data_IF_364503033573
#
_entry.id   IF_364503033573
#
_cell.length_a   1.000
_cell.length_b   1.000
_cell.length_c   1.000
_cell.angle_alpha   90.00
_cell.angle_beta   90.00
_cell.angle_gamma   90.00
#
_symmetry.space_group_name_H-M   'P 1'
#
loop_
_entity.id
_entity.type
_entity.pdbx_description
1 polymer ?
#
# COMPACT_ATOMS: atom_id res chain seq x y z
N UNK A 1 14.00 30.54 -14.74
CA UNK A 1 12.78 29.54 -15.14
C UNK A 1 12.57 28.61 -14.33
N UNK A 2 11.58 28.54 -13.39
CA UNK A 2 12.04 27.83 -12.30
C UNK A 2 10.45 26.64 -12.67
N UNK A 3 11.38 25.54 -12.95
CA UNK A 3 10.19 24.47 -13.51
C UNK A 3 9.19 23.67 -11.98
N UNK A 4 8.20 24.07 -11.96
CA UNK A 4 7.35 23.09 -10.90
C UNK A 4 7.50 21.52 -11.53
N UNK A 5 7.87 20.35 -10.22
CA UNK A 5 7.89 19.12 -10.20
C UNK A 5 6.34 19.35 -9.83
N UNK A 6 5.27 18.66 -10.69
CA UNK A 6 4.08 18.46 -10.10
C UNK A 6 4.14 16.99 -9.52
N UNK A 7 3.93 16.92 -8.21
CA UNK A 7 4.08 15.15 -7.75
C UNK A 7 2.90 14.58 -7.91
N UNK A 8 2.84 13.19 -8.78
CA UNK A 8 1.88 13.17 -8.89
C UNK A 8 1.70 11.79 -7.98
N UNK A 9 0.43 11.23 -7.16
CA UNK A 9 -0.09 10.63 -6.41
C UNK A 9 -0.17 9.68 -7.30
N UNK A 10 0.67 8.41 -7.58
CA UNK A 10 0.19 7.16 -8.59
C UNK A 10 -0.29 6.58 -7.53
N UNK A 11 -1.97 5.95 -7.16
CA UNK A 11 -2.46 5.03 -6.78
C UNK A 11 -1.48 3.49 -6.67
N UNK A 12 -1.02 3.44 -5.80
CA UNK A 12 -0.73 1.96 -5.31
C UNK A 12 -1.83 1.31 -5.64
N UNK A 13 -1.62 -0.25 -5.72
CA UNK A 13 -3.21 -1.25 -5.87
C UNK A 13 -2.73 -2.32 -4.82
N UNK A 14 -4.04 -2.65 -4.28
CA UNK A 14 -4.18 -3.78 -3.31
C UNK A 14 -5.46 -4.43 -3.39
N UNK A 15 -5.90 -5.48 -3.49
CA UNK A 15 -7.15 -6.27 -3.15
C UNK A 15 -6.93 -7.32 -4.81
N UNK A 16 -7.28 -8.69 -4.13
CA UNK A 16 -7.43 -9.30 -5.68
C UNK A 16 -8.30 -9.05 -6.68
N UNK A 17 -7.82 -9.30 -7.73
CA UNK A 17 -8.75 -8.94 -9.01
C UNK A 17 -8.20 -9.82 -9.86
N UNK A 18 -8.93 -10.22 -11.08
CA UNK A 18 -8.48 -11.11 -12.27
C UNK A 18 -8.11 -10.34 -13.11
N UNK A 19 -7.11 -10.94 -13.72
CA UNK A 19 -5.84 -10.51 -14.66
C UNK A 19 -5.66 -11.37 -15.64
N UNK A 20 -5.11 -10.42 -16.34
CA UNK A 20 -4.43 -11.54 -17.71
C UNK A 20 -2.57 -10.86 -18.14
N UNK A 21 -2.29 -12.38 -18.33
CA UNK A 21 -0.56 -11.59 -18.99
C UNK A 21 -0.63 -11.02 -20.08
N UNK A 22 -0.24 -10.03 -20.38
CA UNK A 22 -0.74 -9.18 -22.02
C UNK A 22 1.32 -9.37 -21.88
N UNK A 23 1.38 -8.59 -23.42
CA UNK A 23 2.82 -8.21 -23.90
C UNK A 23 3.35 -7.47 -23.05
N UNK A 24 2.68 -6.41 -21.86
CA UNK A 24 3.28 -5.48 -21.55
C UNK A 24 3.18 -6.10 -19.86
N UNK A 25 2.73 -7.30 -19.85
CA UNK A 25 2.74 -7.33 -18.47
C UNK A 25 1.46 -8.03 -17.86
N UNK A 26 1.38 -8.17 -16.19
CA UNK A 26 0.39 -8.57 -15.78
C UNK A 26 -1.15 -7.46 -16.15
N UNK A 27 -2.57 -7.48 -16.43
CA UNK A 27 -2.96 -6.53 -16.54
C UNK A 27 -4.11 -6.71 -15.90
N UNK A 28 -5.05 -6.00 -14.68
CA UNK A 28 -5.83 -6.50 -13.90
C UNK A 28 -7.31 -5.99 -14.89
N UNK A 29 -8.07 -7.38 -15.33
CA UNK A 29 -9.03 -7.32 -16.29
C UNK A 29 -10.69 -7.46 -14.94
N UNK A 30 -11.19 -6.87 -16.11
CA UNK A 30 -12.84 -6.91 -15.08
C UNK A 30 -13.88 -8.88 -15.70
N UNK A 31 -14.09 -9.09 -14.98
CA UNK A 31 -14.44 -10.56 -15.15
C UNK A 31 -16.32 -10.50 -14.43
N UNK A 32 -17.25 -11.01 -15.60
CA UNK A 32 -18.34 -10.95 -15.24
C UNK A 32 -18.71 -12.92 -14.96
N UNK A 33 -17.98 -13.68 -14.47
CA UNK A 33 -18.42 -15.04 -14.66
C UNK A 33 -17.83 -15.22 -13.09
N UNK A 34 -17.24 -14.30 -12.10
CA UNK A 34 -17.03 -15.08 -10.99
C UNK A 34 -16.86 -13.71 -10.07
N UNK A 35 -18.36 -13.41 -9.34
CA UNK A 35 -18.59 -12.32 -8.06
C UNK A 35 -17.75 -12.77 -6.64
N UNK A 36 -17.10 -11.27 -5.92
CA UNK A 36 -17.06 -11.31 -4.81
C UNK A 36 -18.46 -11.21 -3.64
N UNK A 37 -18.87 -12.14 -2.98
CA UNK A 37 -19.45 -12.63 -2.15
C UNK A 37 -19.69 -11.90 -0.61
N UNK A 38 -18.03 -12.00 -0.19
CA UNK A 38 -17.73 -11.29 0.95
C UNK A 38 -16.21 -10.84 0.90
N UNK A 39 -15.83 -9.75 1.74
CA UNK A 39 -14.93 -8.96 2.11
C UNK A 39 -14.85 -8.57 3.40
N UNK A 40 -13.90 -10.04 3.99
CA UNK A 40 -13.40 -9.49 5.67
C UNK A 40 -11.83 -8.74 5.88
N UNK A 41 -11.91 -7.98 5.68
CA UNK A 41 -10.87 -7.10 5.89
C UNK A 41 -10.13 -6.90 7.27
N UNK A 42 -9.19 -7.45 7.93
CA UNK A 42 -8.39 -6.37 9.27
C UNK A 42 -7.12 -6.06 8.53
N UNK A 43 -7.08 -4.63 9.10
CA UNK A 43 -5.68 -3.89 9.06
C UNK A 43 -5.47 -3.50 10.59
N UNK A 44 -4.37 -4.08 10.51
CA UNK A 44 -3.48 -3.73 11.78
C UNK A 44 -2.00 -3.66 11.20
N UNK A 45 -1.25 -2.82 12.98
CA UNK A 45 -0.05 -2.51 12.42
C UNK A 45 1.36 -3.21 11.92
N UNK A 46 0.99 -4.49 12.27
CA UNK A 46 1.81 -5.52 12.24
C UNK A 46 1.47 -6.51 11.65
N UNK A 47 0.23 -6.61 10.67
CA UNK A 47 -0.36 -7.67 9.92
C UNK A 47 -1.94 -7.27 9.59
N UNK A 48 -2.35 -7.50 8.17
CA UNK A 48 -3.20 -7.21 7.19
C UNK A 48 -3.49 -9.06 6.61
N UNK A 49 -4.85 -9.28 7.17
CA UNK A 49 -5.42 -10.23 7.34
C UNK A 49 -6.55 -9.87 6.00
N UNK A 50 -7.41 -10.84 4.86
CA UNK A 50 -7.97 -10.36 4.53
C UNK A 50 -9.07 -11.89 3.72
N UNK A 51 -10.66 -11.99 4.09
CA UNK A 51 -10.69 -13.28 3.79
C UNK A 51 -11.95 -12.78 2.63
N UNK A 52 -11.64 -13.00 1.94
CA UNK A 52 -12.87 -13.54 0.29
C UNK A 52 -13.69 -14.75 0.48
N UNK A 53 -15.29 -14.43 -0.15
CA UNK A 53 -15.74 -15.24 -0.82
C UNK A 53 -16.24 -15.19 -2.20
N UNK A 54 -15.71 -16.24 -2.98
CA UNK A 54 -15.94 -16.06 -4.44
C UNK A 54 -16.72 -17.17 -4.76
N UNK A 55 -17.98 -16.68 -5.39
CA UNK A 55 -18.29 -17.78 -6.63
C UNK A 55 -18.59 -17.31 -7.84
N UNK A 56 -18.42 -18.68 -8.76
CA UNK A 56 -18.69 -18.85 -9.56
C UNK A 56 -20.20 -18.56 -10.24
N UNK A 57 -20.50 -17.81 -11.16
CA UNK A 57 -22.21 -17.22 -11.19
C UNK A 57 -22.11 -17.88 -12.62
N UNK A 58 -21.34 -18.84 -13.34
CA UNK A 58 -21.71 -19.93 -14.68
C UNK A 58 -22.44 -21.52 -13.94
N UNK A 59 -22.00 -21.87 -14.89
CA UNK A 59 -22.67 -22.91 -14.78
C UNK A 59 -21.44 -24.09 -14.92
N UNK A 60 -20.34 -23.78 -15.46
CA UNK A 60 -19.02 -24.63 -15.98
C UNK A 60 -18.11 -24.01 -15.06
N UNK A 61 -16.93 -24.31 -14.79
CA UNK A 61 -15.88 -24.71 -14.43
C UNK A 61 -15.21 -23.06 -14.83
N UNK A 62 -14.89 -22.05 -14.17
CA UNK A 62 -14.33 -20.90 -14.72
C UNK A 62 -12.85 -20.78 -14.02
N UNK A 63 -11.45 -21.06 -15.07
CA UNK A 63 -10.40 -20.59 -14.31
C UNK A 63 -9.52 -19.29 -14.47
N UNK A 64 -9.55 -18.41 -14.17
CA UNK A 64 -8.43 -17.32 -14.06
C UNK A 64 -7.40 -17.15 -13.34
N UNK A 65 -6.48 -16.13 -14.28
CA UNK A 65 -5.54 -15.45 -13.52
C UNK A 65 -5.88 -14.62 -12.19
N UNK A 66 -5.58 -14.72 -11.32
CA UNK A 66 -5.73 -13.39 -9.84
C UNK A 66 -4.42 -13.25 -9.41
N UNK A 67 -4.26 -12.10 -9.21
CA UNK A 67 -3.35 -11.31 -9.15
C UNK A 67 -3.69 -10.05 -7.69
N UNK A 68 -3.08 -10.31 -6.89
CA UNK A 68 -2.98 -9.23 -5.49
C UNK A 68 -2.00 -8.49 -5.41
N UNK A 69 -2.01 -6.91 -6.07
CA UNK A 69 -1.13 -6.10 -6.32
C UNK A 69 -0.14 -5.38 -4.48
N UNK A 70 0.85 -5.98 -4.09
CA UNK A 70 1.34 -5.20 -3.02
C UNK A 70 1.24 -3.25 -3.73
N UNK A 71 1.77 -2.48 -2.28
CA UNK A 71 2.23 -1.27 -2.31
C UNK A 71 3.37 -1.36 -3.38
N UNK A 72 3.25 0.44 -4.23
CA UNK A 72 4.45 0.65 -4.96
C UNK A 72 5.75 0.96 -3.95
N UNK A 73 6.57 0.37 -4.27
CA UNK A 73 8.45 1.11 -3.54
C UNK A 73 8.72 1.75 -4.10
N UNK A 74 8.67 2.76 -3.67
CA UNK A 74 9.78 4.34 -4.40
C UNK A 74 11.26 4.33 -3.60
N UNK A 75 12.40 3.60 -3.91
CA UNK A 75 13.37 4.08 -2.96
C UNK A 75 14.52 4.96 -3.25
N UNK A 76 13.45 6.26 -3.89
CA UNK A 76 14.19 7.47 -3.53
C UNK A 76 13.48 8.50 -2.10
N UNK A 77 12.48 7.78 -1.82
CA UNK A 77 11.98 8.00 -0.45
C UNK A 77 12.23 6.81 0.81
N UNK A 78 13.15 6.37 0.52
CA UNK A 78 13.34 5.13 1.18
C UNK A 78 13.49 5.52 2.74
N UNK A 79 13.91 6.86 3.03
CA UNK A 79 13.79 6.98 4.86
C UNK A 79 12.49 6.94 5.27
N UNK A 80 11.16 7.28 4.30
CA UNK A 80 10.13 7.32 4.53
C UNK A 80 9.23 5.31 4.43
N UNK A 81 9.81 4.98 4.02
CA UNK A 81 9.75 3.19 3.94
C UNK A 81 9.57 2.30 4.67
N UNK A 82 8.43 1.80 5.53
CA UNK A 82 8.93 0.69 6.37
C UNK A 82 8.76 -0.74 5.80
N UNK A 83 9.78 -1.44 5.39
CA UNK A 83 9.49 -2.71 4.84
C UNK A 83 10.12 -3.56 6.08
N UNK A 84 8.63 -4.81 6.13
CA UNK A 84 8.89 -5.43 7.60
C UNK A 84 10.01 -6.85 6.90
N UNK A 85 10.58 -6.93 5.99
CA UNK A 85 11.71 -8.19 5.75
C UNK A 85 12.38 -7.88 4.57
N UNK A 86 13.82 -8.18 4.62
CA UNK A 86 14.52 -7.65 3.85
C UNK A 86 14.54 -8.98 2.89
N UNK A 87 13.95 -10.18 2.55
CA UNK A 87 13.40 -10.53 1.47
C UNK A 87 12.89 -9.78 0.08
N UNK A 88 14.02 -9.70 -1.21
CA UNK A 88 13.42 -8.85 -2.16
C UNK A 88 12.77 -9.48 -2.93
N UNK A 89 12.00 -10.65 -2.83
CA UNK A 89 11.02 -11.15 -3.98
C UNK A 89 9.56 -11.17 -2.91
N UNK A 90 9.84 -11.66 -1.47
CA UNK A 90 8.61 -11.29 -0.77
C UNK A 90 8.83 -10.28 0.72
N UNK A 91 8.84 -8.91 0.08
CA UNK A 91 9.20 -7.82 1.45
C UNK A 91 8.32 -8.05 2.13
N UNK A 92 7.06 -8.13 2.23
CA UNK A 92 5.66 -8.24 2.89
C UNK A 92 5.47 -9.55 3.81
N UNK A 93 5.99 -10.59 3.83
CA UNK A 93 5.95 -12.08 4.02
C UNK A 93 4.35 -12.07 3.74
N UNK A 94 4.48 -11.56 2.51
CA UNK A 94 2.79 -12.48 2.12
C UNK A 94 2.56 -13.72 2.00
N UNK A 95 1.52 -14.37 2.18
CA UNK A 95 0.89 -15.99 2.30
C UNK A 95 -0.59 -15.74 1.95
N UNK A 96 -0.79 -16.52 1.34
CA UNK A 96 -1.94 -16.66 0.85
C UNK A 96 -2.44 -18.63 1.19
N UNK A 97 -3.92 -19.18 1.87
CA UNK A 97 -4.84 -19.80 1.37
C UNK A 97 -5.82 -20.21 0.73
N UNK A 98 -5.93 -21.14 -0.02
CA UNK A 98 -7.82 -21.73 -0.87
C UNK A 98 -8.28 -22.55 0.37
N UNK A 99 -9.50 -22.77 0.41
CA UNK A 99 -10.35 -23.32 1.32
C UNK A 99 -9.31 -23.78 2.58
N UNK A 100 -8.66 -22.46 3.15
CA UNK A 100 -8.14 -23.16 4.30
C UNK A 100 -6.73 -23.74 4.36
N UNK A 101 -6.10 -24.24 2.79
CA UNK A 101 -4.70 -24.76 2.42
C UNK A 101 -3.74 -23.84 1.89
N UNK A 102 -2.49 -24.01 2.48
CA UNK A 102 -1.71 -23.02 1.69
C UNK A 102 -1.63 -23.05 0.22
N UNK A 103 -1.49 -22.06 -0.53
CA UNK A 103 -1.44 -21.88 -1.80
C UNK A 103 -0.37 -21.05 -2.58
N UNK A 104 0.56 -21.83 -3.19
CA UNK A 104 1.66 -21.66 -3.92
C UNK A 104 1.20 -20.12 -4.66
N UNK A 105 1.91 -18.75 -4.90
CA UNK A 105 2.08 -17.88 -5.24
C UNK A 105 3.29 -17.81 -6.31
N UNK A 106 3.75 -17.12 -7.35
CA UNK A 106 4.29 -16.21 -8.15
C UNK A 106 4.30 -14.59 -8.10
N UNK A 107 5.66 -14.64 -7.73
CA UNK A 107 5.81 -13.21 -7.14
C UNK A 107 6.33 -12.39 -8.42
N UNK A 108 5.28 -11.36 -9.89
CA UNK A 108 5.43 -10.69 -10.13
C UNK A 108 5.69 -9.02 -9.79
N UNK A 109 7.01 -9.00 -10.18
CA UNK A 109 7.55 -8.00 -10.07
C UNK A 109 8.18 -7.02 -11.14
N UNK A 110 8.17 -5.93 -11.48
CA UNK A 110 8.55 -4.54 -12.06
C UNK A 110 9.06 -3.64 -11.87
N UNK A 111 9.57 -3.12 -12.72
CA UNK A 111 10.13 -1.61 -12.07
C UNK A 111 9.83 -1.18 -13.78
N UNK A 112 9.29 0.54 -12.93
CA UNK A 112 8.79 1.56 -13.62
C UNK A 112 9.87 2.51 -13.48
N UNK A 113 9.56 3.33 -14.40
CA UNK A 113 10.13 4.93 -14.48
C UNK A 113 8.87 5.91 -15.14
N UNK A 114 8.14 6.35 -14.29
CA UNK A 114 6.33 6.52 -14.90
C UNK A 114 5.97 5.12 -15.44
N UNK A 115 5.71 5.80 -16.80
CA UNK A 115 4.72 4.43 -16.86
C UNK A 115 5.82 3.42 -18.02
N UNK A 116 7.22 3.81 -17.70
CA UNK A 116 7.41 2.95 -18.71
C UNK A 116 8.27 2.01 -17.79
N UNK A 117 8.22 0.73 -18.20
CA UNK A 117 9.11 -0.44 -18.00
C UNK A 117 10.07 -1.18 -18.23
N UNK A 118 11.16 -0.70 -17.31
CA UNK A 118 12.68 -0.75 -17.45
C UNK A 118 13.45 -2.04 -16.99
N UNK A 119 11.92 -2.81 -16.42
CA UNK A 119 12.97 -4.49 -15.77
C UNK A 119 13.74 -4.83 -16.72
N UNK A 120 13.22 -5.04 -18.01
CA UNK A 120 14.22 -5.72 -18.67
C UNK A 120 15.50 -5.22 -18.76
N UNK A 121 15.79 -4.35 -19.13
CA UNK A 121 17.30 -3.38 -18.61
C UNK A 121 17.66 -3.42 -17.67
N UNK A 122 17.11 -3.44 -16.53
CA UNK A 122 17.29 -4.36 -15.25
C UNK A 122 18.34 -5.47 -14.96
N UNK A 123 17.29 -6.32 -15.74
CA UNK A 123 17.59 -7.83 -15.74
C UNK A 123 19.01 -7.81 -16.60
N UNK A 124 18.83 -7.04 -18.02
CA UNK A 124 20.29 -7.33 -18.91
C UNK A 124 21.59 -6.70 -17.98
N UNK A 125 21.49 -5.61 -17.00
CA UNK A 125 22.21 -5.35 -16.25
C UNK A 125 22.56 -5.74 -15.03
N UNK A 126 22.33 -7.09 -15.05
CA UNK A 126 22.18 -7.49 -13.55
C UNK A 126 21.33 -7.08 -12.28
N UNK A 127 21.17 -5.91 -12.25
CA UNK A 127 20.44 -5.39 -11.25
C UNK A 127 19.28 -5.67 -10.65
N UNK A 128 19.09 -5.94 -9.15
CA UNK A 128 17.58 -6.26 -8.96
C UNK A 128 16.96 -5.32 -8.96
N UNK A 129 15.42 -5.83 -9.25
CA UNK A 129 14.16 -4.48 -9.50
C UNK A 129 13.97 -3.83 -8.17
N UNK A 130 13.82 -4.96 -6.95
CA UNK A 130 13.85 -4.29 -5.55
C UNK A 130 14.98 -4.29 -4.85
N UNK A 131 16.19 -3.24 -4.94
CA UNK A 131 17.35 -3.62 -4.70
C UNK A 131 17.81 -3.22 -2.95
N UNK A 132 16.28 -4.26 -2.56
CA UNK A 132 17.18 -4.31 -0.26
C UNK A 132 17.44 -5.27 -0.21
N UNK A 133 17.99 -5.38 1.08
CA UNK A 133 19.07 -6.39 1.98
C UNK A 133 20.34 -7.09 0.96
N UNK A 134 19.82 -8.30 0.89
CA UNK A 134 21.12 -9.14 0.24
C UNK A 134 20.96 -8.41 -1.21
N UNK A 135 20.64 -7.99 -1.79
CA UNK A 135 20.15 -7.11 -3.24
C UNK A 135 20.48 -5.60 -3.23
N UNK A 136 20.83 -4.99 -2.34
CA UNK A 136 20.90 -3.51 -2.61
C UNK A 136 22.33 -3.14 -3.98
N UNK A 137 22.28 -2.27 -4.26
CA UNK A 137 22.64 -1.74 -5.44
C UNK A 137 24.08 -1.09 -4.67
N UNK A 138 25.72 -1.95 -4.65
CA UNK A 138 26.54 -1.08 -4.43
C UNK A 138 26.82 -0.49 -5.73
N UNK A 139 26.30 0.83 -6.02
CA UNK A 139 27.17 1.86 -7.11
C UNK A 139 28.36 2.39 -7.26
N UNK A 140 29.34 1.75 -6.46
CA UNK A 140 30.73 2.28 -6.29
C UNK A 140 31.32 0.69 -7.23
N UNK A 141 30.19 -0.48 -7.36
CA UNK A 141 30.76 -1.40 -7.93
C UNK A 141 30.57 -1.57 -9.22
N UNK A 142 29.80 -1.09 -9.18
CA UNK A 142 29.51 -0.56 -11.48
C UNK A 142 30.53 -0.25 -12.19
N UNK A 143 31.00 -0.61 -13.28
CA UNK A 143 31.99 0.03 -14.48
C UNK A 143 31.26 1.44 -14.27
N UNK A 144 31.88 2.31 -14.86
CA UNK A 144 31.87 3.77 -14.95
C UNK A 144 30.80 4.11 -15.81
N UNK A 145 30.76 3.16 -16.77
CA UNK A 145 30.07 3.60 -17.90
C UNK A 145 28.69 2.76 -17.82
N UNK A 146 28.56 1.83 -17.21
CA UNK A 146 26.97 1.21 -16.73
C UNK A 146 26.89 2.69 -15.52
N UNK A 147 27.51 2.93 -14.82
CA UNK A 147 27.17 4.35 -13.96
C UNK A 147 26.57 5.07 -14.52
N UNK A 148 27.50 5.75 -15.53
CA UNK A 148 26.99 6.99 -16.50
C UNK A 148 25.65 6.62 -17.29
N UNK A 149 25.77 5.53 -17.69
CA UNK A 149 24.51 5.11 -18.50
C UNK A 149 22.97 4.82 -17.78
N UNK A 150 23.19 4.39 -16.13
CA UNK A 150 21.85 4.68 -15.60
C UNK A 150 22.20 5.84 -15.10
N UNK A 151 22.76 6.47 -14.62
CA UNK A 151 22.51 8.24 -14.48
C UNK A 151 21.63 8.89 -15.94
N UNK A 152 21.87 8.61 -16.96
CA UNK A 152 21.74 9.09 -18.35
C UNK A 152 20.51 8.61 -18.33
N UNK A 153 19.73 7.71 -18.21
CA UNK A 153 18.81 6.74 -17.88
C UNK A 153 18.07 7.28 -17.14
N UNK A 154 18.00 8.14 -16.15
CA UNK A 154 17.58 7.95 -14.76
C UNK A 154 17.02 7.48 -13.74
N UNK A 155 17.73 5.42 -14.05
CA UNK A 155 17.95 4.77 -13.01
C UNK A 155 19.09 4.72 -11.91
N UNK A 156 19.56 5.81 -11.68
CA UNK A 156 20.43 6.10 -10.95
C UNK A 156 20.40 8.06 -10.36
N UNK A 157 19.54 8.23 -9.15
CA UNK A 157 18.94 9.49 -8.90
C UNK A 157 20.32 10.20 -7.70
N UNK A 158 20.68 11.25 -8.07
CA UNK A 158 21.29 11.38 -7.09
C UNK A 158 20.78 12.00 -6.09
N UNK A 159 21.49 11.17 -4.73
CA UNK A 159 20.56 11.40 -3.36
C UNK A 159 21.35 11.83 -2.04
N UNK A 160 21.73 12.92 -2.39
CA UNK A 160 22.77 13.73 -1.07
C UNK A 160 24.43 13.40 -1.47
N UNK A 161 24.88 13.95 -0.52
CA UNK A 161 26.85 13.07 -0.05
C UNK A 161 26.83 12.43 0.90
N UNK A 162 27.53 11.68 0.94
CA UNK A 162 28.23 11.20 1.89
C UNK A 162 28.92 11.85 3.02
N UNK A 163 29.56 11.50 3.49
CA UNK A 163 29.79 12.40 5.34
C UNK A 163 31.47 12.97 4.18
N UNK A 164 31.96 11.82 3.89
CA UNK A 164 33.27 11.75 2.98
C UNK A 164 33.39 12.73 1.70
N UNK A 165 31.70 13.55 1.26
CA UNK A 165 31.62 14.56 0.16
C UNK A 165 31.48 13.38 -1.33
N UNK A 166 31.20 12.35 -1.28
CA UNK A 166 31.02 11.25 -2.59
C UNK A 166 29.38 11.56 -2.80
N UNK A 167 29.15 11.87 -3.79
CA UNK A 167 27.84 11.42 -4.40
C UNK A 167 27.20 10.16 -3.76
N UNK A 168 25.82 9.83 -3.50
CA UNK A 168 24.98 9.18 -3.29
C UNK A 168 24.07 9.07 -4.27
N UNK A 169 23.73 7.47 -4.86
CA UNK A 169 23.21 7.62 -5.67
C UNK A 169 21.98 6.56 -5.09
N UNK A 170 20.25 7.11 -5.40
CA UNK A 170 18.83 5.63 -5.23
C UNK A 170 18.97 5.67 -6.43
N UNK A 171 18.49 4.48 -6.43
CA UNK A 171 17.42 4.11 -7.78
C UNK A 171 16.18 4.62 -8.16
N UNK A 172 16.07 5.40 -9.42
CA UNK A 172 15.38 5.66 -10.19
C UNK A 172 13.99 5.46 -10.68
N UNK A 173 13.50 4.35 -10.00
CA UNK A 173 12.45 3.51 -10.83
C UNK A 173 11.60 2.89 -9.17
N UNK A 174 10.41 3.46 -9.48
CA UNK A 174 9.25 2.55 -8.82
C UNK A 174 9.39 1.01 -8.93
N UNK A 175 9.11 0.32 -7.93
CA UNK A 175 8.85 -1.53 -8.29
C UNK A 175 7.31 -1.89 -7.92
N UNK A 176 6.35 -2.24 -8.56
CA UNK A 176 5.22 -2.51 -8.43
C UNK A 176 5.50 -4.09 -8.18
N UNK A 177 4.65 -4.18 -7.10
CA UNK A 177 4.37 -5.78 -6.88
C UNK A 177 3.22 -6.80 -7.12
N UNK A 178 2.89 -7.87 -7.86
CA UNK A 178 1.60 -8.60 -7.62
C UNK A 178 2.35 -10.12 -7.25
N UNK A 179 1.45 -10.39 -5.92
CA UNK A 179 1.27 -12.09 -5.66
C UNK A 179 -0.13 -12.67 -6.64
N UNK A 180 0.66 -13.21 -7.90
CA UNK A 180 -0.34 -14.35 -9.06
C UNK A 180 -0.43 -15.60 -8.73
N UNK A 181 -1.69 -15.89 -8.82
CA UNK A 181 -2.00 -17.18 -8.98
C UNK A 181 -3.01 -17.75 -9.77
N UNK A 182 -2.84 -18.78 -10.31
CA UNK A 182 -4.25 -19.53 -10.68
C UNK A 182 -4.52 -20.31 -10.51
N UNK A 183 -6.85 -19.95 -10.22
CA UNK A 183 -6.99 -19.82 -9.98
C UNK A 183 -8.28 -20.43 -10.50
N UNK A 184 -8.86 -21.88 -10.15
CA UNK A 184 -10.27 -22.27 -10.67
C UNK A 184 -11.64 -22.08 -9.57
N UNK A 185 -12.46 -21.51 -9.92
CA UNK A 185 -13.70 -21.38 -9.41
C UNK A 185 -14.86 -22.78 -9.87
N UNK A 186 -15.37 -23.63 -9.44
CA UNK A 186 -16.05 -24.26 -9.70
C UNK A 186 -17.51 -23.53 -9.46
N UNK A 187 -18.19 -24.43 -10.57
CA UNK A 187 -19.58 -23.93 -10.24
C UNK A 187 -20.21 -24.31 -9.02
N UNK A 188 -21.01 -23.83 -8.86
CA UNK A 188 -22.38 -24.13 -7.71
C UNK A 188 -21.61 -23.88 -6.15
N UNK A 189 -20.40 -23.57 -6.16
CA UNK A 189 -19.76 -23.60 -4.84
C UNK A 189 -19.05 -22.53 -4.61
N UNK A 190 -18.77 -21.91 -3.49
CA UNK A 190 -18.23 -20.59 -3.15
C UNK A 190 -16.61 -21.06 -2.67
N UNK A 191 -15.55 -20.25 -3.19
CA UNK A 191 -13.99 -20.56 -2.87
C UNK A 191 -13.93 -19.84 -2.13
N UNK A 192 -13.32 -20.04 -0.90
CA UNK A 192 -12.34 -18.85 0.25
C UNK A 192 -11.02 -19.02 -0.13
N UNK A 193 -11.07 -17.54 -0.03
CA UNK A 193 -9.33 -17.21 -0.27
C UNK A 193 -9.14 -16.24 1.13
N UNK A 194 -7.96 -16.52 1.33
CA UNK A 194 -7.28 -15.68 2.88
C UNK A 194 -5.62 -15.39 2.27
N UNK A 195 -5.91 -13.86 2.68
CA UNK A 195 -4.39 -13.64 2.64
C UNK A 195 -3.75 -13.09 3.85
N UNK A 196 -2.82 -13.46 3.90
CA UNK A 196 -2.17 -12.55 5.12
C UNK A 196 -1.02 -12.09 4.80
N UNK A 197 -0.25 -11.00 5.58
CA UNK A 197 1.03 -9.86 4.67
C UNK A 197 1.18 -8.99 6.07
N UNK A 198 2.41 -8.79 6.47
CA UNK A 198 2.82 -7.51 7.54
C UNK A 198 2.84 -5.83 6.40
N UNK A 199 2.41 -5.12 6.43
CA UNK A 199 2.04 -3.46 6.14
C UNK A 199 2.98 -2.99 5.82
N UNK A 200 3.71 -2.05 5.09
CA UNK A 200 4.85 -0.96 5.05
C UNK A 200 3.82 -0.04 6.06
N UNK A 201 4.15 0.82 7.40
CA UNK A 201 3.74 1.51 8.10
C UNK A 201 4.52 3.03 7.98
N UNK A 202 3.90 3.52 7.97
CA UNK A 202 4.78 5.09 7.38
C UNK A 202 4.70 5.64 8.77
N UNK A 203 5.80 5.81 9.43
CA UNK A 203 5.98 6.47 10.87
C UNK A 203 6.90 8.31 10.89
N UNK A 204 6.31 8.50 11.78
CA UNK A 204 6.83 10.35 12.69
C UNK A 204 6.88 9.88 14.17
N UNK A 205 8.37 10.64 14.28
CA UNK A 205 8.11 10.67 15.88
C UNK A 205 7.21 12.13 16.38
N UNK A 206 6.03 12.73 15.90
CA UNK A 206 5.51 13.78 15.54
C UNK A 206 4.31 13.83 14.75
N UNK A 207 3.81 14.65 15.10
CA UNK A 207 2.49 15.19 13.64
C UNK A 207 1.98 16.22 13.64
N UNK A 208 2.18 16.76 12.35
CA UNK A 208 1.71 18.18 11.89
C UNK A 208 -0.03 18.65 12.03
N UNK A 209 -0.55 17.90 12.90
CA UNK A 209 -1.82 18.03 13.51
C UNK A 209 -1.87 18.71 15.17
N UNK A 210 -0.74 18.31 15.54
CA UNK A 210 -0.71 19.17 17.44
C UNK A 210 -1.44 20.59 16.94
N UNK A 211 -1.67 20.76 17.67
CA UNK A 211 -1.70 22.69 17.93
C UNK A 211 -0.60 23.46 17.62
N UNK A 212 0.33 23.38 18.03
CA UNK A 212 1.80 24.25 17.87
C UNK A 212 1.71 24.27 16.28
N UNK A 213 2.11 22.88 15.90
CA UNK A 213 2.46 22.90 14.39
C UNK A 213 1.24 22.90 13.11
N UNK A 214 0.04 22.65 13.65
CA UNK A 214 -1.11 22.74 13.45
C UNK A 214 -1.34 24.39 12.47
N UNK A 215 -1.47 25.07 13.95
CA UNK A 215 -1.52 26.44 13.86
C UNK A 215 -0.11 27.43 12.71
N UNK A 216 0.47 26.83 12.18
CA UNK A 216 1.84 27.33 11.76
C UNK A 216 1.33 27.73 10.46
N UNK A 217 1.01 28.75 10.07
CA UNK A 217 1.25 29.61 8.42
C UNK A 217 1.91 28.61 7.55
N UNK A 218 3.22 28.24 7.81
CA UNK A 218 4.27 27.46 6.56
C UNK A 218 3.46 25.89 6.77
N UNK A 219 2.84 25.45 7.57
CA UNK A 219 2.55 24.42 7.37
C UNK A 219 0.97 24.21 7.48
N UNK A 220 0.14 24.98 6.85
CA UNK A 220 -1.48 24.88 6.23
C UNK A 220 -1.59 24.10 5.10
N UNK A 221 -0.76 24.32 4.22
CA UNK A 221 -1.00 23.47 3.03
C UNK A 221 -0.73 22.06 3.23
N UNK A 222 0.03 22.05 4.55
CA UNK A 222 0.01 20.29 4.48
C UNK A 222 -0.61 19.63 6.00
N UNK A 223 -1.02 20.34 6.58
CA UNK A 223 -2.59 20.46 7.37
C UNK A 223 -3.69 20.22 6.94
N UNK A 224 -4.12 20.89 5.64
CA UNK A 224 -4.73 20.67 4.78
C UNK A 224 -5.26 19.64 3.80
N UNK A 225 -3.88 18.96 3.58
CA UNK A 225 -3.41 17.71 2.91
C UNK A 225 -4.09 16.65 4.16
N UNK A 226 -3.62 16.68 5.00
CA UNK A 226 -4.27 15.66 6.29
C UNK A 226 -5.48 15.66 6.37
N UNK A 227 -6.01 16.96 6.74
CA UNK A 227 -7.63 16.98 6.72
C UNK A 227 -8.44 16.43 5.60
N UNK A 228 -7.84 16.27 4.23
CA UNK A 228 -8.64 15.47 3.26
C UNK A 228 -8.36 14.27 3.11
N UNK A 229 -7.17 13.60 3.05
CA UNK A 229 -6.56 12.66 2.91
C UNK A 229 -6.92 11.33 3.71
N UNK A 230 -7.33 12.23 5.16
CA UNK A 230 -7.25 11.16 6.39
C UNK A 230 -8.99 11.70 6.78
N UNK A 231 -9.47 12.31 6.22
CA UNK A 231 -10.36 13.21 6.58
C UNK A 231 -10.89 13.56 7.97
N UNK A 232 -9.71 13.66 8.57
CA UNK A 232 -9.28 14.47 10.31
C UNK A 232 -10.87 15.69 10.09
N UNK A 233 -11.57 15.21 11.23
CA UNK A 233 -12.03 16.19 12.04
C UNK A 233 -12.35 17.06 12.74
N UNK A 234 -12.77 17.88 12.97
CA UNK A 234 -12.47 18.69 14.77
C UNK A 234 -12.48 18.39 15.82
N UNK A 235 -13.58 17.49 15.62
CA UNK A 235 -13.52 16.12 16.85
C UNK A 235 -12.43 15.27 16.98
N UNK A 236 -12.06 15.05 15.89
CA UNK A 236 -10.29 13.79 16.13
C UNK A 236 -9.31 15.52 16.63
N UNK A 237 -9.49 16.62 16.05
CA UNK A 237 -8.35 17.21 16.68
C UNK A 237 -8.60 18.03 18.11
N UNK A 238 -9.79 18.09 18.82
CA UNK A 238 -10.47 18.98 19.84
C UNK A 238 -9.20 17.28 20.82
N UNK A 239 -10.01 15.88 20.86
CA UNK A 239 -9.41 15.17 21.43
C UNK A 239 -7.52 14.75 21.00
N UNK A 240 -7.45 15.28 20.34
CA UNK A 240 -6.08 15.12 20.12
C UNK A 240 -4.88 16.25 20.74
N UNK A 241 -5.85 17.56 20.92
CA UNK A 241 -5.14 18.82 21.42
C UNK A 241 -5.33 18.45 22.73
N UNK A 242 -6.14 17.73 23.48
CA UNK A 242 -6.26 17.23 24.80
C UNK A 242 -5.66 16.75 25.31
N UNK A 243 -4.50 15.37 24.38
CA UNK A 243 -3.65 14.71 24.84
C UNK A 243 -2.19 15.41 24.46
N UNK A 244 -1.98 15.90 23.41
CA UNK A 244 -0.97 16.70 23.36
C UNK A 244 -0.70 17.85 24.29
N UNK A 245 -1.60 18.63 24.57
CA UNK A 245 -1.54 19.71 25.79
C UNK A 245 -1.16 20.68 24.89
N UNK A 246 -0.46 22.21 25.01
CA UNK A 246 -0.80 23.15 24.77
C UNK A 246 0.55 24.16 24.27
N UNK A 247 1.70 23.17 24.82
CA UNK A 247 2.58 22.97 24.24
C UNK A 247 3.28 23.04 22.95
N UNK A 248 4.48 23.96 22.08
CA UNK A 248 4.78 23.77 21.16
C UNK A 248 5.89 22.30 21.13
N UNK A 249 6.41 22.35 21.99
CA UNK A 249 7.39 20.63 22.35
C UNK A 249 6.24 19.19 22.21
N UNK A 250 6.83 18.36 21.60
CA UNK A 250 5.95 17.15 21.73
C UNK A 250 6.41 16.08 22.88
N UNK A 251 6.01 17.04 23.85
CA UNK A 251 5.96 16.46 25.52
C UNK A 251 5.60 15.20 26.18
N UNK A 252 3.83 14.86 25.09
CA UNK A 252 3.23 14.16 25.03
C UNK A 252 3.91 12.77 24.66
N UNK A 253 5.10 13.17 23.95
CA UNK A 253 5.50 11.44 23.01
C UNK A 253 4.67 11.23 22.11
N UNK A 254 3.45 11.71 21.14
CA UNK A 254 2.72 11.26 20.69
C UNK A 254 3.52 11.21 18.87
N UNK A 255 3.46 9.81 18.47
CA UNK A 255 3.74 9.44 17.48
C UNK A 255 2.74 9.46 16.29
N UNK A 256 2.89 9.46 15.35
CA UNK A 256 2.03 9.22 13.83
C UNK A 256 2.37 7.75 13.18
N UNK A 257 1.42 6.89 12.71
CA UNK A 257 1.44 5.99 12.37
C UNK A 257 0.72 5.74 10.80
N UNK A 258 1.19 5.97 9.78
CA UNK A 258 0.43 5.88 8.58
C UNK A 258 0.02 4.18 7.49
N UNK A 259 -1.10 3.78 7.05
CA UNK A 259 -1.42 2.68 6.34
C UNK A 259 -1.93 3.32 5.31
N UNK A 260 -1.84 3.22 3.91
CA UNK A 260 -2.85 2.78 2.51
C UNK A 260 -2.72 1.49 2.46
N UNK A 261 -3.89 1.41 1.89
CA UNK A 261 -4.45 -0.18 1.44
C UNK A 261 -5.55 0.47 0.41
N UNK A 262 -5.57 -0.31 -0.54
CA UNK A 262 -6.09 -0.33 -1.65
C UNK A 262 -7.30 -0.96 -1.76
N UNK A 263 -8.56 -0.59 -2.20
CA UNK A 263 -9.67 -0.87 -2.21
C UNK A 263 -10.48 -0.86 -3.62
N UNK A 264 -10.12 -0.20 -4.23
CA UNK A 264 -10.49 0.36 -5.86
C UNK A 264 -10.71 -1.47 -6.82
N UNK A 265 -10.03 -2.21 -6.54
CA UNK A 265 -9.49 -3.31 -7.54
C UNK A 265 -10.80 -4.50 -7.15
N UNK A 266 -11.34 -4.44 -5.90
CA UNK A 266 -12.20 -5.25 -5.76
C UNK A 266 -13.58 -4.75 -6.53
N UNK A 267 -13.68 -3.69 -7.53
CA UNK A 267 -14.55 -3.44 -8.61
C UNK A 267 -14.56 -3.87 -9.93
N UNK A 268 -13.51 -5.18 -9.82
CA UNK A 268 -13.36 -5.92 -11.15
C UNK A 268 -14.02 -6.85 -11.53
N UNK A 269 -14.50 -7.55 -10.05
CA UNK A 269 -15.39 -8.44 -10.19
C UNK A 269 -16.82 -8.23 -10.60
N UNK A 270 -17.58 -9.81 -10.63
CA UNK A 270 -18.54 -9.65 -11.40
C UNK A 270 -19.67 -8.86 -10.36
N UNK A 271 -20.29 -7.86 -10.34
CA UNK A 271 -21.06 -6.70 -10.02
C UNK A 271 -20.27 -6.04 -8.38
N UNK A 272 -20.65 -5.84 -7.38
CA UNK A 272 -20.32 -5.00 -6.16
C UNK A 272 -19.99 -6.40 -5.41
N UNK A 273 -19.34 -6.17 -3.91
CA UNK A 273 -18.99 -6.63 -2.96
C UNK A 273 -20.13 -7.00 -1.94
N UNK A 274 -20.88 -8.12 -2.20
CA UNK A 274 -22.18 -8.06 -1.26
C UNK A 274 -22.27 -7.97 -0.12
N UNK A 275 -21.16 -8.47 0.59
CA UNK A 275 -20.93 -8.17 2.22
C UNK A 275 -19.31 -7.79 2.19
N UNK A 276 -19.10 -6.33 3.12
CA UNK A 276 -18.41 -6.22 3.12
C UNK A 276 -18.27 -5.68 4.17
N UNK A 277 -17.17 -5.88 5.34
CA UNK A 277 -16.50 -5.64 6.73
C UNK A 277 -15.05 -5.05 6.63
N UNK A 278 -14.76 -4.15 7.47
CA UNK A 278 -13.56 -3.35 7.65
C UNK A 278 -13.53 -3.79 9.15
N UNK A 279 -12.22 -4.16 9.91
CA UNK A 279 -11.57 -3.76 10.89
C UNK A 279 -10.48 -3.05 11.02
N UNK A 280 -10.31 -2.01 11.82
CA UNK A 280 -9.18 -1.16 12.09
C UNK A 280 -8.63 -1.17 13.59
N UNK A 281 -7.11 -2.04 13.51
CA UNK A 281 -6.76 -2.54 14.79
C UNK A 281 -5.46 -1.17 15.17
N UNK A 282 -5.64 -0.49 16.03
CA UNK A 282 -4.83 0.33 16.06
C UNK A 282 -3.55 -0.07 17.04
N UNK A 283 -3.41 -1.32 17.35
CA UNK A 283 -3.26 -1.83 18.91
C UNK A 283 -2.78 -1.34 19.89
N UNK A 284 -3.79 -0.59 20.63
CA UNK A 284 -3.93 -0.07 21.86
C UNK A 284 -5.57 0.73 21.67
N UNK A 285 -5.77 0.94 23.00
CA UNK A 285 -6.92 1.28 23.03
C UNK A 285 -6.61 2.99 23.39
N UNK A 286 -5.28 3.60 23.66
CA UNK A 286 -5.02 4.82 23.87
C UNK A 286 -4.29 5.28 22.14
N UNK A 287 -5.05 4.95 21.65
CA UNK A 287 -4.53 5.05 20.10
C UNK A 287 -5.78 6.06 19.31
N UNK A 288 -6.00 7.09 18.42
CA UNK A 288 -6.52 7.55 17.91
C UNK A 288 -6.71 7.48 15.89
N UNK A 289 -7.52 6.96 15.71
CA UNK A 289 -7.70 6.36 14.27
C UNK A 289 -8.64 7.54 13.30
N UNK A 290 -8.00 8.06 12.55
CA UNK A 290 -8.94 8.35 10.98
C UNK A 290 -8.67 8.43 9.64
N UNK A 291 -9.48 7.91 9.14
CA UNK A 291 -9.74 7.47 8.36
C UNK A 291 -11.16 7.90 7.14
N UNK A 292 -10.91 7.95 5.80
CA UNK A 292 -11.88 8.67 4.90
C UNK A 292 -13.26 7.48 4.98
N UNK A 293 -14.49 7.28 5.55
CA UNK A 293 -15.06 6.10 5.69
C UNK A 293 -16.14 5.95 4.84
N UNK A 294 -16.23 7.10 3.39
CA UNK A 294 -16.97 6.96 2.90
C UNK A 294 -18.39 6.81 2.83
N UNK A 295 -18.90 5.65 2.25
CA UNK A 295 -20.11 4.98 2.59
C UNK A 295 -20.49 3.92 3.63
N UNK A 296 -19.44 3.04 4.06
CA UNK A 296 -18.85 2.38 5.48
C UNK A 296 -20.04 2.83 6.08
N UNK A 297 -20.82 1.84 6.99
CA UNK A 297 -21.88 2.12 7.91
C UNK A 297 -21.03 2.32 9.37
N UNK A 298 -20.79 3.30 9.82
CA UNK A 298 -20.53 3.37 11.28
C UNK A 298 -20.23 2.43 12.30
N UNK A 299 -19.42 1.96 13.23
CA UNK A 299 -19.41 0.74 14.01
C UNK A 299 -20.45 0.37 15.01
N UNK A 300 -21.29 -0.42 15.36
CA UNK A 300 -22.02 -1.04 15.95
C UNK A 300 -21.64 -0.24 17.53
N UNK A 301 -22.71 0.63 18.74
CA UNK A 301 -22.13 0.47 20.10
C UNK A 301 -20.94 -0.61 20.42
N UNK A 302 -19.94 -0.47 21.07
CA UNK A 302 -18.83 -1.62 22.09
C UNK A 302 -18.30 -2.31 20.87
N UNK A 303 -17.96 -1.91 19.51
CA UNK A 303 -17.32 -2.30 18.93
C UNK A 303 -16.34 -1.12 17.74
N UNK A 304 -15.61 -0.64 18.81
CA UNK A 304 -15.52 0.92 18.17
C UNK A 304 -14.71 1.43 17.03
N UNK A 305 -14.59 0.32 15.92
CA UNK A 305 -13.30 0.26 14.38
C UNK A 305 -13.62 -0.73 13.70
N UNK A 306 -14.88 -1.30 13.89
CA UNK A 306 -15.43 -2.25 12.80
C UNK A 306 -16.86 -1.61 11.76
N UNK A 307 -16.00 -1.70 10.17
CA UNK A 307 -17.27 -0.87 9.41
C UNK A 307 -17.88 -1.78 8.90
N UNK A 308 -19.52 -1.64 8.13
CA UNK A 308 -19.81 -2.55 6.87
C UNK A 308 -20.54 -2.12 5.96
N UNK A 309 -20.72 -3.09 4.84
CA UNK A 309 -21.45 -2.39 4.11
C UNK A 309 -22.20 -3.23 3.01
N UNK A 310 -23.13 -3.51 2.32
CA UNK A 310 -23.88 -4.28 1.54
C UNK A 310 -23.30 -3.45 0.43
N UNK A 311 -22.99 -4.30 -1.01
CA UNK A 311 -23.33 -4.11 -2.58
C UNK A 311 -22.40 -3.20 -2.24
N UNK A 312 -21.43 -3.25 -1.69
CA UNK A 312 -19.69 -1.90 -1.79
C UNK A 312 -19.17 -2.12 -3.22
N UNK A 313 -18.99 -0.76 -3.89
CA UNK A 313 -18.18 -0.78 -5.10
C UNK A 313 -17.34 0.30 -4.45
N UNK A 314 -16.03 -0.19 -3.92
CA UNK A 314 -15.09 0.82 -3.56
C UNK A 314 -14.31 1.60 -4.97
N UNK A 315 -14.87 2.68 -4.55
CA UNK A 315 -14.19 3.50 -5.51
C UNK A 315 -13.09 5.05 -4.98
N UNK A 316 -12.80 4.65 -3.51
CA UNK A 316 -11.51 5.21 -3.22
C UNK A 316 -10.79 4.09 -2.58
N UNK A 317 -9.50 4.17 -2.26
CA UNK A 317 -8.41 3.43 -1.39
C UNK A 317 -8.52 3.81 -0.08
N UNK A 318 -7.67 3.36 0.96
CA UNK A 318 -7.85 3.52 1.76
C UNK A 318 -6.83 4.16 2.60
N UNK A 319 -6.41 5.32 3.03
CA UNK A 319 -5.50 6.15 3.75
C UNK A 319 -5.81 5.85 5.22
N UNK A 320 -5.02 5.89 6.26
CA UNK A 320 -5.77 5.30 7.72
C UNK A 320 -4.60 6.21 8.57
N UNK A 321 -4.46 7.03 9.37
CA UNK A 321 -3.97 7.52 10.25
C UNK A 321 -3.93 6.98 11.35
N UNK A 322 -2.96 6.40 12.07
CA UNK A 322 -3.02 6.21 13.33
C UNK A 322 -2.21 7.68 14.75
N UNK A 323 -2.73 7.83 15.77
CA UNK A 323 -1.83 9.03 16.59
C UNK A 323 -2.06 8.36 17.98
N UNK A 324 -0.98 8.08 18.24
CA UNK A 324 -0.86 7.94 19.88
C UNK A 324 0.73 7.56 20.77
N UNK A 325 0.60 6.83 21.30
CA UNK A 325 1.92 6.40 21.90
C UNK A 325 2.40 4.47 21.32
N UNK A 326 3.73 4.53 21.20
CA UNK A 326 4.13 3.46 20.07
C UNK A 326 5.67 2.88 20.67
#
# INVERSE_FOLDING_TARGET
MVALLVATNWPARANDSAAELSIGGLQFVRTRDVAMESEDLRIALDRIIVRYQFANVTNKPVTLTVAFPLPDIDLSEADNIALPSNDPVNFVDFETRIDGSPAPLTIDQRAMIGDKDVSALLRQLKLPLLPIGSREIRVTDLPAATRTRLVDEGLLMPAGMSDNGRQQYAPGWVTRTSAVRQQVFPPSRTVVVEHQYRPSVGSSADTILRPGLRRSNALGPEVARYRKDYCVTDGFLAELDKRAGDGTANTAKLQERRISYVLKTGSNWAGPIRAFKLTIDPGGSDRMVSFCQGRLKAPPPGNTLEYTASDYKPDTDLKILVIGKF
#
